data_IF_394224820949
#
_entry.id   IF_394224820949
#
_cell.length_a   1.000
_cell.length_b   1.000
_cell.length_c   1.000
_cell.angle_alpha   90.00
_cell.angle_beta   90.00
_cell.angle_gamma   90.00
#
_symmetry.space_group_name_H-M   'P 1'
#
loop_
_entity.id
_entity.type
_entity.pdbx_description
1 polymer ?
#
# COMPACT_ATOMS: atom_id res chain seq x y z
N UNK A 1 2.61 6.01 29.06
CA UNK A 1 3.71 4.50 28.13
C UNK A 1 3.03 4.02 27.34
N UNK A 2 3.38 3.61 26.34
CA UNK A 2 2.61 2.43 24.96
C UNK A 2 3.45 1.26 24.82
N UNK A 3 2.57 0.59 24.27
CA UNK A 3 3.46 -0.69 24.10
C UNK A 3 2.81 -1.46 22.79
N UNK A 4 2.50 -1.07 21.99
CA UNK A 4 1.53 -1.56 20.69
C UNK A 4 1.54 -0.01 19.67
N UNK A 5 2.79 0.06 18.62
CA UNK A 5 2.75 0.93 17.56
C UNK A 5 1.90 0.04 16.43
N UNK A 6 0.84 0.64 15.71
CA UNK A 6 0.20 -0.07 14.51
C UNK A 6 0.43 1.42 13.29
N UNK A 7 1.23 0.94 12.38
CA UNK A 7 1.51 1.71 10.86
C UNK A 7 0.45 1.46 9.81
N UNK A 8 0.43 2.41 9.22
CA UNK A 8 -0.29 2.38 7.98
C UNK A 8 1.58 1.95 6.71
N UNK A 9 1.16 1.56 5.41
CA UNK A 9 2.18 1.49 5.21
C UNK A 9 2.53 2.58 3.84
N UNK A 10 2.03 2.41 2.88
CA UNK A 10 1.65 3.28 1.89
C UNK A 10 1.63 4.97 2.10
N UNK A 11 3.07 5.41 1.79
CA UNK A 11 2.74 6.89 2.10
C UNK A 11 3.15 7.13 3.39
N UNK A 12 3.11 5.84 3.95
CA UNK A 12 3.36 6.21 5.71
C UNK A 12 5.11 5.72 5.75
N UNK A 13 5.66 4.19 5.42
CA UNK A 13 7.01 3.93 5.81
C UNK A 13 7.76 4.24 4.58
N UNK A 14 7.38 4.00 3.06
CA UNK A 14 7.60 4.80 1.76
C UNK A 14 6.94 4.83 0.98
N UNK A 15 7.16 5.98 0.30
CA UNK A 15 6.89 6.49 -1.18
C UNK A 15 5.77 5.56 -1.95
N UNK A 16 4.64 5.13 -1.55
CA UNK A 16 3.86 3.73 -2.63
C UNK A 16 3.63 4.55 -4.09
N UNK A 17 3.30 6.21 -4.14
CA UNK A 17 2.73 6.57 -5.16
C UNK A 17 3.97 6.51 -6.32
N UNK A 18 5.14 7.12 -5.99
CA UNK A 18 6.74 7.38 -6.64
C UNK A 18 6.55 5.92 -7.38
N UNK A 19 6.67 4.58 -6.22
CA UNK A 19 7.01 3.69 -6.74
C UNK A 19 6.31 3.17 -7.88
N UNK A 20 4.75 3.34 -7.77
CA UNK A 20 3.57 3.22 -8.53
C UNK A 20 3.72 3.99 -9.84
N UNK A 21 4.15 5.40 -9.90
CA UNK A 21 3.79 6.20 -10.99
C UNK A 21 5.25 5.41 -12.11
N UNK A 22 6.14 5.53 -11.27
CA UNK A 22 7.51 5.16 -11.87
C UNK A 22 7.88 3.92 -12.53
N UNK A 23 7.18 3.01 -11.79
CA UNK A 23 7.32 1.61 -12.65
C UNK A 23 6.34 1.33 -13.48
N UNK A 24 5.00 2.09 -13.34
CA UNK A 24 4.08 2.05 -14.45
C UNK A 24 4.24 2.25 -15.39
N UNK A 25 4.50 4.13 -15.35
CA UNK A 25 4.74 4.58 -16.28
C UNK A 25 5.81 3.97 -17.45
N UNK A 26 7.41 3.47 -17.06
CA UNK A 26 7.89 2.38 -17.57
C UNK A 26 7.96 1.51 -18.35
N UNK A 27 6.72 1.01 -17.69
CA UNK A 27 5.99 -0.12 -18.82
C UNK A 27 5.23 0.22 -19.40
N UNK A 28 4.11 1.23 -19.12
CA UNK A 28 3.26 1.58 -19.92
C UNK A 28 3.95 2.00 -21.38
N UNK A 29 4.63 2.94 -21.46
CA UNK A 29 5.52 3.60 -22.15
C UNK A 29 5.84 2.68 -23.16
N UNK A 30 7.02 1.29 -22.68
CA UNK A 30 7.49 0.37 -23.48
C UNK A 30 6.66 -0.33 -24.05
N UNK A 31 5.38 -0.97 -23.41
CA UNK A 31 4.23 -1.44 -23.80
C UNK A 31 3.65 -0.51 -25.11
N UNK A 32 3.89 0.45 -25.03
CA UNK A 32 3.07 1.31 -26.50
C UNK A 32 4.16 1.34 -27.57
N UNK A 33 5.16 1.41 -27.34
CA UNK A 33 6.15 1.41 -28.24
C UNK A 33 6.50 0.18 -29.26
N UNK A 34 6.63 -1.00 -28.22
CA UNK A 34 6.48 -2.29 -28.67
C UNK A 34 5.33 -3.22 -29.48
N UNK A 35 3.99 -2.60 -28.89
CA UNK A 35 2.54 -2.53 -29.73
C UNK A 35 2.45 -1.80 -30.56
N UNK A 36 2.78 -0.28 -30.76
CA UNK A 36 2.11 0.60 -31.68
C UNK A 36 0.80 1.43 -31.02
N UNK A 37 0.29 0.67 -29.85
CA UNK A 37 -0.65 1.19 -29.36
C UNK A 37 -0.83 2.36 -28.26
N UNK A 38 -1.25 3.34 -28.54
CA UNK A 38 -1.95 4.74 -28.28
C UNK A 38 -1.66 4.38 -26.33
N UNK A 39 -1.02 5.20 -25.68
CA UNK A 39 -0.98 4.97 -24.45
C UNK A 39 -2.58 5.42 -23.88
N UNK A 40 -3.06 6.27 -24.47
CA UNK A 40 -4.74 6.68 -24.48
C UNK A 40 -5.49 5.16 -24.68
N UNK A 41 -5.56 4.63 -25.22
CA UNK A 41 -6.38 2.75 -25.39
C UNK A 41 -5.95 2.17 -24.65
N UNK A 42 -4.68 2.15 -24.34
CA UNK A 42 -4.05 0.69 -23.39
C UNK A 42 -4.69 1.25 -22.01
N UNK A 43 -4.54 2.65 -21.44
CA UNK A 43 -5.46 2.97 -20.50
C UNK A 43 -6.63 2.70 -19.95
N UNK A 44 -7.23 2.91 -21.23
CA UNK A 44 -8.24 2.71 -20.93
C UNK A 44 -9.07 1.16 -20.51
N UNK A 45 -8.09 0.02 -21.49
CA UNK A 45 -8.02 -1.17 -21.16
C UNK A 45 -7.76 -1.63 -19.80
N UNK A 46 -6.72 -1.17 -19.41
CA UNK A 46 -5.66 -1.38 -18.11
C UNK A 46 -6.78 -0.87 -16.89
N UNK A 47 -7.61 0.26 -17.11
CA UNK A 47 -8.81 0.50 -16.28
C UNK A 47 -9.71 -0.62 -15.93
N UNK A 48 -10.37 -1.60 -17.01
CA UNK A 48 -11.33 -2.53 -16.49
C UNK A 48 -10.25 -3.39 -15.95
N UNK A 49 -9.27 -3.84 -16.46
CA UNK A 49 -8.45 -4.87 -15.86
C UNK A 49 -8.35 -4.85 -14.31
N UNK A 50 -7.89 -3.39 -14.04
CA UNK A 50 -7.58 -2.96 -12.79
C UNK A 50 -9.10 -3.15 -11.06
N UNK A 51 -9.92 -2.26 -11.85
CA UNK A 51 -11.44 -2.64 -11.46
C UNK A 51 -11.75 -3.86 -11.36
N UNK A 52 -11.47 -4.91 -12.36
CA UNK A 52 -12.25 -6.39 -11.99
C UNK A 52 -11.11 -7.03 -11.01
N UNK A 53 -9.80 -6.62 -10.90
CA UNK A 53 -9.12 -7.47 -9.87
C UNK A 53 -9.14 -6.25 -8.49
N UNK A 54 -9.56 -5.15 -8.50
CA UNK A 54 -9.38 -4.58 -7.49
C UNK A 54 -7.96 -3.63 -7.34
N UNK A 55 -7.42 -3.30 -8.01
CA UNK A 55 -6.21 -3.08 -7.71
C UNK A 55 -5.02 -2.41 -8.46
N UNK A 56 -4.84 -1.70 -8.67
CA UNK A 56 -3.65 -0.44 -9.75
C UNK A 56 -2.37 -1.33 -9.86
N UNK A 57 -2.19 -2.48 -8.94
CA UNK A 57 -1.13 -3.43 -9.13
C UNK A 57 -0.92 -4.64 -9.53
N UNK A 58 -2.07 -5.00 -10.23
CA UNK A 58 -2.24 -6.47 -10.77
C UNK A 58 -0.85 -6.89 -11.59
N UNK A 59 -0.35 -8.34 -10.98
CA UNK A 59 0.53 -8.91 -11.63
C UNK A 59 0.45 -9.40 -12.97
N UNK A 60 0.24 -9.46 -13.59
CA UNK A 60 -0.70 -10.02 -14.67
C UNK A 60 -1.42 -9.18 -15.95
N UNK A 61 -1.46 -7.70 -15.15
CA UNK A 61 -2.28 -6.67 -16.14
C UNK A 61 -1.29 -6.83 -17.78
N UNK A 62 -0.43 -6.74 -18.28
CA UNK A 62 0.13 -7.13 -19.70
C UNK A 62 -0.78 -8.04 -20.28
N UNK A 63 -0.40 -9.35 -19.86
CA UNK A 63 -1.28 -10.44 -20.27
C UNK A 63 -3.08 -10.21 -20.77
N UNK A 64 -3.49 -9.46 -20.02
CA UNK A 64 -4.85 -9.34 -19.75
C UNK A 64 -5.43 -8.05 -20.23
N UNK A 65 -4.39 -7.40 -20.98
CA UNK A 65 -4.97 -6.01 -22.22
C UNK A 65 -5.34 -7.06 -23.35
N UNK A 66 -6.41 -6.78 -23.85
CA UNK A 66 -7.34 -7.24 -25.54
C UNK A 66 -6.66 -7.23 -26.50
N UNK A 67 -6.06 -5.46 -26.47
CA UNK A 67 -5.53 -5.26 -27.81
C UNK A 67 -4.10 -6.36 -27.85
N UNK A 68 -3.65 -6.57 -27.05
CA UNK A 68 -2.47 -7.68 -26.97
C UNK A 68 -2.81 -9.12 -26.77
N UNK A 69 -3.98 -9.59 -26.48
CA UNK A 69 -4.38 -10.36 -26.48
C UNK A 69 -5.12 -10.81 -28.53
N UNK A 70 -5.24 -10.13 -29.06
CA UNK A 70 -6.00 -10.02 -30.64
C UNK A 70 -4.48 -10.08 -31.15
N UNK A 71 -3.42 -9.24 -30.78
CA UNK A 71 -2.14 -9.11 -31.72
C UNK A 71 -1.50 -10.41 -31.78
N UNK A 72 -0.92 -10.72 -30.35
CA UNK A 72 0.11 -11.53 -29.61
C UNK A 72 -0.68 -13.17 -29.61
N UNK A 73 -1.82 -13.49 -29.21
CA UNK A 73 -2.38 -14.78 -29.06
C UNK A 73 -2.18 -14.93 -27.44
N UNK A 74 -1.20 -15.57 -27.23
CA UNK A 74 -0.91 -16.42 -26.23
C UNK A 74 -0.48 -15.68 -24.78
N UNK A 75 -0.42 -16.55 -23.64
CA UNK A 75 0.30 -15.69 -22.23
C UNK A 75 1.53 -15.35 -22.54
N UNK A 76 2.05 -17.06 -23.37
CA UNK A 76 3.78 -17.02 -23.18
C UNK A 76 4.19 -16.54 -24.28
N UNK A 77 3.62 -16.15 -25.29
CA UNK A 77 3.81 -14.99 -26.39
C UNK A 77 4.05 -13.52 -26.26
N UNK A 78 2.79 -13.05 -25.11
CA UNK A 78 2.74 -11.96 -24.54
C UNK A 78 3.75 -11.48 -23.86
N UNK A 79 3.92 -12.41 -22.64
CA UNK A 79 5.35 -12.41 -21.96
C UNK A 79 6.73 -11.94 -22.88
N UNK A 80 7.01 -13.02 -23.91
CA UNK A 80 7.91 -13.22 -24.81
C UNK A 80 8.42 -12.17 -25.13
N UNK A 81 7.85 -11.07 -25.95
CA UNK A 81 7.26 -10.07 -26.57
C UNK A 81 7.62 -8.92 -25.39
N UNK A 82 6.85 -9.12 -24.50
CA UNK A 82 6.55 -7.59 -23.56
C UNK A 82 7.79 -7.74 -22.29
N UNK A 83 8.75 -8.61 -22.60
CA UNK A 83 9.76 -8.55 -21.58
C UNK A 83 10.50 -7.42 -21.38
N UNK A 84 10.71 -6.45 -22.32
CA UNK A 84 11.04 -5.52 -21.84
C UNK A 84 10.55 -4.61 -21.04
N UNK A 85 9.06 -4.46 -21.41
CA UNK A 85 8.67 -3.75 -20.72
C UNK A 85 8.33 -3.63 -18.86
N UNK A 86 8.03 -5.32 -19.11
CA UNK A 86 8.36 -6.01 -17.54
C UNK A 86 10.00 -5.98 -16.81
N UNK A 87 10.80 -5.78 -18.05
CA UNK A 87 12.36 -5.59 -16.84
C UNK A 87 12.19 -4.11 -16.83
N UNK A 88 11.51 -3.05 -17.76
CA UNK A 88 11.85 -1.36 -17.27
C UNK A 88 10.72 -1.59 -16.23
N UNK A 89 9.66 -1.88 -15.66
CA UNK A 89 8.65 -1.75 -14.70
C UNK A 89 9.78 -2.58 -13.37
N UNK A 90 10.05 -3.65 -13.51
CA UNK A 90 11.17 -3.93 -12.01
C UNK A 90 12.90 -2.93 -12.21
N UNK A 91 12.95 -2.68 -12.66
CA UNK A 91 13.83 -1.79 -12.77
C UNK A 91 13.57 -0.61 -11.96
N UNK A 92 12.42 -0.19 -12.41
CA UNK A 92 12.01 1.32 -11.92
C UNK A 92 11.24 1.14 -10.73
N UNK A 93 11.12 0.12 -10.35
CA UNK A 93 10.37 -0.20 -9.01
C UNK A 93 11.63 -0.65 -7.90
N UNK A 94 12.58 -1.35 -8.64
CA UNK A 94 13.65 -1.77 -7.41
C UNK A 94 14.75 -0.05 -7.20
N UNK A 95 14.47 0.67 -7.85
CA UNK A 95 15.18 1.85 -7.71
C UNK A 95 14.54 2.61 -6.82
N UNK A 96 13.23 2.69 -6.86
CA UNK A 96 12.53 4.12 -5.91
C UNK A 96 12.07 2.64 -4.54
N UNK A 97 11.95 2.04 -4.98
CA UNK A 97 11.58 1.17 -3.41
C UNK A 97 12.77 1.19 -2.35
N UNK A 98 11.90 2.45 -1.63
CA UNK A 98 12.84 3.23 -0.17
C UNK A 98 12.35 3.59 0.78
N UNK A 99 12.73 3.10 2.16
CA UNK A 99 12.01 3.32 3.42
C UNK A 99 12.22 5.26 3.16
N UNK A 100 11.54 5.95 4.24
CA UNK A 100 11.23 7.43 4.16
C UNK A 100 12.46 7.17 4.99
N UNK A 101 13.10 8.48 5.39
CA UNK A 101 14.78 8.98 6.19
C UNK A 101 13.96 8.30 7.57
N UNK A 102 14.81 7.75 8.40
CA UNK A 102 14.65 7.88 10.03
C UNK A 102 13.43 6.24 10.32
N UNK A 103 12.47 5.68 9.20
CA UNK A 103 11.81 4.65 9.44
C UNK A 103 12.46 3.85 10.06
N UNK A 104 13.18 2.81 9.28
CA UNK A 104 14.09 1.42 9.53
C UNK A 104 14.62 1.53 10.99
N UNK A 105 15.32 2.69 11.60
CA UNK A 105 16.04 2.85 12.85
C UNK A 105 15.31 3.14 14.15
N UNK A 106 14.07 3.99 13.51
CA UNK A 106 13.06 4.10 14.45
C UNK A 106 12.20 2.71 14.96
N UNK A 107 11.33 2.00 13.75
CA UNK A 107 10.92 0.81 14.16
C UNK A 107 12.31 -0.30 14.71
N UNK A 108 12.81 -0.14 14.40
CA UNK A 108 14.53 -1.02 14.86
C UNK A 108 14.32 -0.75 16.43
N UNK A 109 14.44 0.68 16.80
CA UNK A 109 14.45 1.02 18.16
C UNK A 109 12.94 0.32 19.25
N UNK A 110 12.29 0.87 18.52
CA UNK A 110 10.62 0.33 19.02
C UNK A 110 10.84 -1.34 18.85
N UNK A 111 11.43 -1.97 18.02
CA UNK A 111 11.51 -3.55 18.55
C UNK A 111 12.32 -3.64 19.00
N UNK A 112 13.52 -3.09 19.49
CA UNK A 112 14.91 -3.51 20.61
C UNK A 112 14.14 -3.32 22.04
N UNK A 113 13.32 -2.15 22.37
CA UNK A 113 12.10 -1.65 23.46
C UNK A 113 11.21 -3.07 23.63
N UNK A 114 10.87 -3.71 22.43
CA UNK A 114 10.07 -4.84 23.16
C UNK A 114 8.65 -4.57 22.68
N UNK A 115 8.26 -3.28 21.87
CA UNK A 115 7.02 -3.41 21.49
C UNK A 115 6.35 -3.66 20.03
N UNK A 116 5.19 -4.22 20.55
CA UNK A 116 4.52 -4.76 19.05
C UNK A 116 4.17 -3.82 18.34
N UNK A 117 4.99 -4.31 16.89
CA UNK A 117 4.58 -3.41 15.83
C UNK A 117 3.69 -4.03 14.86
N UNK A 118 2.22 -3.07 14.54
CA UNK A 118 1.62 -3.90 13.69
C UNK A 118 1.92 -3.36 12.57
N UNK A 119 1.62 -3.82 11.29
CA UNK A 119 1.55 -3.13 10.40
C UNK A 119 -0.05 -3.58 9.74
N UNK A 120 -0.82 -2.15 8.88
CA UNK A 120 -1.95 -2.33 8.52
C UNK A 120 -2.29 -1.49 7.36
N UNK A 121 -2.44 -2.07 6.59
CA UNK A 121 -2.43 -1.81 4.67
C UNK A 121 -3.76 -2.31 4.57
N UNK A 122 -4.59 -1.74 3.01
CA UNK A 122 -5.06 -1.75 2.35
C UNK A 122 -5.50 -2.58 0.65
N UNK A 123 -3.70 -2.60 0.74
CA UNK A 123 -2.46 -3.10 -0.54
C UNK A 123 -2.93 -5.00 -0.19
N UNK A 124 -2.53 -5.21 -1.09
CA UNK A 124 -3.09 -7.07 -0.76
C UNK A 124 -2.22 -7.92 -0.48
N UNK A 125 -1.75 -8.66 0.02
CA UNK A 125 -1.06 -9.12 0.01
C UNK A 125 0.08 -9.53 -0.38
N UNK A 126 0.30 -9.99 -1.40
CA UNK A 126 1.56 -10.56 -2.40
C UNK A 126 2.28 -9.12 -2.29
N UNK A 127 1.87 -7.92 -2.45
CA UNK A 127 2.56 -6.63 -3.26
C UNK A 127 2.97 -6.06 -1.64
N UNK A 128 2.23 -6.06 -0.82
CA UNK A 128 2.51 -5.99 1.00
C UNK A 128 3.60 -6.80 1.30
N UNK A 129 3.64 -8.04 0.68
CA UNK A 129 5.04 -8.79 1.40
C UNK A 129 6.09 -8.54 0.52
N UNK A 130 6.36 -8.46 -1.01
CA UNK A 130 7.01 -8.20 -1.53
C UNK A 130 7.69 -6.69 -1.17
N UNK A 131 7.08 -5.84 -0.77
CA UNK A 131 7.68 -4.23 0.30
C UNK A 131 8.40 -4.87 1.46
N UNK A 132 7.69 -5.31 2.23
CA UNK A 132 8.07 -5.87 3.14
C UNK A 132 9.53 -6.45 3.83
N UNK A 133 9.26 -7.41 2.37
CA UNK A 133 10.76 -8.08 2.39
C UNK A 133 11.48 -7.67 1.49
N UNK A 134 11.68 -6.94 1.11
CA UNK A 134 12.55 -6.20 0.01
C UNK A 134 13.06 -5.04 0.69
N UNK A 135 12.60 -4.34 1.49
CA UNK A 135 12.85 -2.88 2.40
C UNK A 135 13.29 -3.49 3.61
N UNK A 136 13.46 -4.66 4.23
CA UNK A 136 14.28 -5.72 5.41
C UNK A 136 13.22 -5.34 6.51
N UNK A 137 11.90 -5.07 6.32
CA UNK A 137 11.42 -5.30 7.43
C UNK A 137 10.65 -6.74 8.19
N UNK A 138 11.15 -7.63 7.70
CA UNK A 138 10.59 -9.04 8.28
C UNK A 138 10.79 -9.14 9.05
N UNK A 139 10.30 -9.48 10.42
CA UNK A 139 10.80 -9.39 11.91
C UNK A 139 10.51 -7.98 12.37
N UNK A 140 10.84 -7.21 11.63
CA UNK A 140 10.99 -5.57 12.44
C UNK A 140 9.59 -5.35 12.70
N UNK A 141 8.25 -5.78 11.81
CA UNK A 141 7.38 -5.88 11.91
C UNK A 141 7.05 -7.05 12.51
N UNK A 142 6.19 -7.12 13.36
CA UNK A 142 5.48 -8.65 13.96
C UNK A 142 4.63 -8.66 13.47
N UNK A 143 3.34 -8.39 13.16
CA UNK A 143 2.16 -8.76 12.39
C UNK A 143 1.68 -8.01 11.45
N UNK A 144 1.45 -8.29 9.95
CA UNK A 144 0.73 -7.59 8.81
C UNK A 144 -0.64 -7.82 9.05
N UNK A 145 -1.44 -6.86 8.79
CA UNK A 145 -3.11 -7.33 8.35
C UNK A 145 -3.38 -6.39 7.09
N UNK A 146 -3.15 -7.66 5.88
CA UNK A 146 -3.82 -7.04 4.65
C UNK A 146 -4.69 -7.74 3.78
N UNK A 147 -5.72 -7.24 3.00
CA UNK A 147 -6.89 -7.96 2.49
C UNK A 147 -5.74 -9.14 1.45
N UNK A 148 -6.87 -10.07 1.67
CA UNK A 148 -6.49 -11.47 0.75
C UNK A 148 -6.03 -11.47 -0.68
N UNK A 149 -5.49 -11.53 -1.22
CA UNK A 149 -4.99 -11.56 -2.48
C UNK A 149 -5.90 -12.35 -3.58
N UNK A 150 -6.05 -11.78 -5.16
CA UNK A 150 -6.80 -12.33 -5.98
C UNK A 150 -6.28 -13.33 -7.04
N UNK A 151 -7.37 -14.48 -7.28
CA UNK A 151 -6.98 -15.48 -7.91
C UNK A 151 -5.87 -15.40 -8.67
N UNK A 152 -4.88 -16.11 -8.89
CA UNK A 152 -3.54 -15.84 -10.29
C UNK A 152 -4.34 -16.98 -10.93
N UNK A 153 -3.75 -16.45 -12.42
CA UNK A 153 -4.25 -17.26 -13.97
C UNK A 153 -4.09 -18.77 -13.60
N UNK A 154 -5.13 -19.51 -14.51
CA UNK A 154 -4.51 -20.95 -14.70
C UNK A 154 -3.32 -21.01 -14.95
N UNK A 155 -2.70 -22.37 -14.87
CA UNK A 155 -1.35 -22.60 -15.61
C UNK A 155 -0.03 -21.59 -14.27
N UNK A 156 -0.48 -20.89 -13.96
CA UNK A 156 0.55 -19.78 -13.03
C UNK A 156 0.95 -20.55 -11.95
N UNK A 157 2.16 -20.92 -11.33
CA UNK A 157 2.58 -21.02 -10.12
C UNK A 157 2.55 -19.91 -9.44
N UNK A 158 2.25 -19.79 -8.28
CA UNK A 158 2.03 -18.36 -7.34
C UNK A 158 3.98 -18.56 -6.86
N UNK A 159 3.87 -16.85 -7.30
CA UNK A 159 5.52 -16.31 -6.68
C UNK A 159 5.53 -16.75 -4.67
N UNK A 160 6.06 -17.35 -4.35
CA UNK A 160 6.72 -17.62 -2.78
C UNK A 160 7.89 -17.22 -2.46
N UNK A 161 8.39 -15.91 -3.40
CA UNK A 161 9.84 -15.70 -3.10
C UNK A 161 9.85 -14.80 -1.83
N UNK A 162 8.79 -14.17 -1.84
CA UNK A 162 8.34 -12.72 -0.75
C UNK A 162 7.97 -12.90 0.16
N UNK A 163 7.09 -14.83 0.61
CA UNK A 163 6.48 -15.15 2.01
C UNK A 163 7.66 -14.60 2.92
N UNK A 164 7.05 -13.80 3.78
CA UNK A 164 7.34 -13.34 5.21
C UNK A 164 7.98 -14.82 6.03
N UNK A 165 8.86 -14.57 6.59
CA UNK A 165 9.91 -16.04 7.44
C UNK A 165 9.55 -15.45 8.78
N UNK A 166 9.47 -14.08 9.54
CA UNK A 166 9.24 -14.02 10.48
C UNK A 166 8.07 -12.69 10.82
N UNK A 167 7.62 -11.97 10.12
CA UNK A 167 6.22 -11.11 10.30
C UNK A 167 5.12 -12.12 9.70
N UNK A 168 4.15 -12.39 11.01
CA UNK A 168 2.57 -12.67 10.52
C UNK A 168 2.18 -12.33 9.58
N UNK A 169 1.57 -12.88 8.71
CA UNK A 169 0.63 -12.31 8.07
C UNK A 169 -0.97 -12.81 8.45
N UNK A 170 -1.84 -12.00 8.99
CA UNK A 170 -3.43 -11.92 8.94
C UNK A 170 -4.20 -10.90 7.94
N UNK A 171 -5.15 -11.66 7.15
CA UNK A 171 -6.09 -10.91 6.70
C UNK A 171 -6.94 -10.27 7.18
N UNK A 172 -7.13 -9.10 6.45
CA UNK A 172 -8.65 -8.25 7.50
C UNK A 172 -9.95 -9.20 6.39
N UNK A 173 -11.09 -8.80 7.49
CA UNK A 173 -12.21 -8.89 6.16
C UNK A 173 -12.22 -8.44 5.22
N UNK A 174 -12.86 -9.52 4.24
CA UNK A 174 -13.00 -8.95 3.05
C UNK A 174 -14.31 -7.79 2.60
N UNK A 175 -13.68 -6.65 2.00
CA UNK A 175 -14.34 -5.33 1.92
C UNK A 175 -13.92 -4.44 3.34
N UNK A 176 -13.74 -4.63 4.00
CA UNK A 176 -13.20 -3.96 5.28
C UNK A 176 -12.23 -2.48 5.15
N UNK A 177 -12.33 -1.54 4.80
CA UNK A 177 -11.83 -0.43 4.66
C UNK A 177 -11.73 0.57 5.50
N UNK A 178 -10.69 0.95 5.84
CA UNK A 178 -10.29 2.76 6.53
C UNK A 178 -11.44 3.32 5.59
N UNK A 179 -12.21 4.62 6.35
CA UNK A 179 -12.00 4.74 8.69
C UNK A 179 -12.67 3.94 9.29
N UNK A 180 -13.11 2.55 8.82
CA UNK A 180 -13.85 1.93 9.76
C UNK A 180 -13.05 1.63 11.31
N UNK A 181 -14.01 1.69 12.37
CA UNK A 181 -13.50 1.69 13.56
C UNK A 181 -13.09 0.43 14.03
N UNK A 182 -13.93 -0.25 13.68
CA UNK A 182 -14.43 -1.62 14.07
C UNK A 182 -13.04 -2.97 13.50
N UNK A 183 -12.70 -2.68 12.58
CA UNK A 183 -11.77 -3.10 12.15
C UNK A 183 -10.19 -3.03 12.98
N UNK A 184 -10.10 -2.41 13.19
CA UNK A 184 -8.90 -1.39 14.18
C UNK A 184 -8.99 -2.23 15.52
N UNK A 185 -10.56 -1.96 15.82
CA UNK A 185 -10.49 -2.73 17.19
C UNK A 185 -9.92 -4.18 17.54
N UNK A 186 -10.70 -4.92 16.46
CA UNK A 186 -10.96 -6.39 15.95
C UNK A 186 -9.10 -6.86 16.20
N UNK A 187 -8.29 -5.56 15.29
CA UNK A 187 -6.42 -5.52 15.03
C UNK A 187 -6.01 -5.89 16.71
N UNK A 188 -6.60 -4.94 17.54
CA UNK A 188 -6.17 -4.75 19.06
C UNK A 188 -6.79 -5.97 19.63
N UNK A 189 -7.56 -6.05 19.74
CA UNK A 189 -8.32 -7.30 20.03
C UNK A 189 -7.81 -8.57 20.30
N UNK A 190 -7.07 -8.78 18.57
CA UNK A 190 -6.90 -9.96 18.48
C UNK A 190 -5.16 -10.38 18.80
N UNK A 191 -4.69 -9.41 19.76
CA UNK A 191 -3.26 -9.51 20.22
C UNK A 191 -3.47 -9.20 21.95
N UNK A 192 -4.48 -8.71 22.36
CA UNK A 192 -5.27 -8.59 23.75
C UNK A 192 -4.45 -8.03 24.12
N UNK A 193 -4.51 -5.96 23.33
CA UNK A 193 -4.04 -4.99 23.54
C UNK A 193 -5.13 -4.01 23.72
N UNK A 194 -4.95 -2.97 24.44
CA UNK A 194 -5.81 -2.02 24.98
C UNK A 194 -5.73 -0.71 23.71
N UNK A 195 -6.85 -0.39 23.19
CA UNK A 195 -6.94 1.46 22.70
C UNK A 195 -5.61 2.24 23.13
N UNK A 196 -5.90 2.29 24.53
CA UNK A 196 -5.08 3.23 25.32
C UNK A 196 -3.73 3.22 25.35
N UNK A 197 -3.60 1.96 25.27
CA UNK A 197 -1.73 1.47 24.92
C UNK A 197 -1.14 1.57 23.51
N UNK A 198 -2.15 1.99 22.97
CA UNK A 198 -2.14 1.87 21.43
C UNK A 198 -1.29 3.30 20.38
N UNK A 199 -0.42 2.97 19.26
CA UNK A 199 -0.23 4.13 19.09
C UNK A 199 -0.50 4.04 17.58
N UNK A 200 -1.40 4.93 16.54
CA UNK A 200 -1.29 4.61 15.06
C UNK A 200 -1.01 5.71 14.33
N UNK A 201 0.44 5.65 13.18
CA UNK A 201 0.62 6.29 12.37
C UNK A 201 -0.01 6.35 11.01
N UNK A 202 0.04 7.22 10.45
CA UNK A 202 -0.54 6.79 8.81
C UNK A 202 -0.28 8.45 8.54
N UNK A 203 -0.48 8.32 7.11
CA UNK A 203 -0.48 9.60 6.46
C UNK A 203 -2.02 10.43 5.87
N UNK A 204 -2.97 9.52 6.26
CA UNK A 204 -4.60 10.19 6.01
C UNK A 204 -4.97 10.72 6.93
N UNK A 205 -5.82 11.72 7.02
CA UNK A 205 -6.23 12.70 8.05
C UNK A 205 -7.70 11.77 8.18
N UNK A 206 -8.48 11.84 7.08
CA UNK A 206 -9.76 11.19 6.86
C UNK A 206 -10.21 9.38 6.83
N UNK A 207 -8.75 8.73 7.09
CA UNK A 207 -8.87 7.64 6.78
C UNK A 207 -7.77 7.14 7.87
N UNK A 208 -6.95 7.01 8.45
CA UNK A 208 -5.97 6.83 9.40
C UNK A 208 -6.45 7.40 10.72
N UNK A 209 -6.41 8.92 10.17
CA UNK A 209 -6.36 9.45 11.92
C UNK A 209 -8.05 9.43 12.03
N UNK A 210 -9.13 9.67 11.13
CA UNK A 210 -10.47 9.58 11.91
C UNK A 210 -10.70 8.32 12.42
N UNK A 211 -10.51 6.94 11.66
CA UNK A 211 -10.62 5.50 12.06
C UNK A 211 -9.84 5.43 13.89
N UNK A 212 -8.60 5.84 13.57
CA UNK A 212 -8.15 5.71 14.96
C UNK A 212 -8.46 6.49 15.87
N UNK A 213 -8.93 7.57 16.30
CA UNK A 213 -9.77 8.53 17.16
C UNK A 213 -10.97 7.81 17.22
N UNK A 214 -11.88 7.31 16.34
CA UNK A 214 -13.04 6.58 16.49
C UNK A 214 -12.85 5.39 17.13
N UNK A 215 -11.44 4.77 17.41
CA UNK A 215 -11.19 3.69 17.92
C UNK A 215 -10.72 3.60 19.45
N UNK A 216 -10.32 5.11 20.05
CA UNK A 216 -10.19 5.33 20.91
C UNK A 216 -8.52 5.20 21.09
N UNK A 217 -7.59 5.26 19.73
CA UNK A 217 -6.33 5.08 19.69
C UNK A 217 -5.55 6.78 19.69
N UNK A 218 -4.40 6.69 20.46
CA UNK A 218 -3.99 7.65 20.12
C UNK A 218 -3.00 8.08 18.77
N UNK A 219 -3.56 8.77 17.46
CA UNK A 219 -3.47 9.22 16.39
C UNK A 219 -2.07 10.07 16.35
N UNK A 220 -1.50 9.74 15.63
CA UNK A 220 -0.17 10.42 14.84
C UNK A 220 -0.32 10.47 13.08
N UNK A 221 -0.42 11.74 12.20
CA UNK A 221 -0.58 11.98 11.19
C UNK A 221 1.28 12.63 10.92
N UNK A 222 1.32 11.45 10.28
CA UNK A 222 2.40 11.70 8.99
C UNK A 222 2.70 12.50 8.00
N UNK A 223 2.37 13.83 7.83
CA UNK A 223 2.61 15.18 7.41
C UNK A 223 3.35 14.60 5.86
N UNK A 224 4.46 14.13 5.76
CA UNK A 224 5.43 13.92 5.51
C UNK A 224 5.28 13.01 3.81
N UNK A 225 4.52 12.50 4.08
CA UNK A 225 3.80 11.02 3.31
C UNK A 225 2.71 11.92 2.24
N UNK A 226 1.66 13.38 2.41
CA UNK A 226 0.98 13.63 1.36
C UNK A 226 1.41 14.75 0.53
N UNK A 227 2.92 14.76 0.48
CA UNK A 227 3.68 15.65 -0.14
C UNK A 227 3.75 15.38 -1.84
N UNK A 228 3.32 14.10 -2.38
CA UNK A 228 3.46 13.71 -3.78
C UNK A 228 2.95 13.75 -4.52
N UNK A 229 0.95 13.95 -4.00
CA UNK A 229 -0.11 14.55 -4.53
C UNK A 229 0.28 15.54 -5.44
N UNK A 230 0.80 16.69 -4.53
CA UNK A 230 0.84 17.74 -5.12
C UNK A 230 1.94 18.15 -6.06
N UNK A 231 3.24 17.58 -6.08
CA UNK A 231 4.22 18.02 -6.74
C UNK A 231 3.96 16.85 -8.25
N UNK A 232 3.27 16.18 -8.45
CA UNK A 232 3.28 15.09 -9.39
C UNK A 232 1.56 15.34 -10.02
N UNK A 233 1.10 16.30 -10.90
CA UNK A 233 -0.07 16.14 -11.44
C UNK A 233 -0.36 14.90 -12.27
N UNK A 234 0.51 14.82 -13.26
CA UNK A 234 0.55 13.87 -14.17
C UNK A 234 0.56 12.36 -13.78
N UNK A 235 1.46 12.02 -12.62
CA UNK A 235 1.23 10.71 -12.21
C UNK A 235 -0.43 10.67 -11.56
N UNK A 236 -0.93 12.00 -11.06
CA UNK A 236 -1.82 11.50 -10.35
C UNK A 236 -3.19 11.17 -11.46
N UNK A 237 -2.95 12.08 -12.48
CA UNK A 237 -3.81 12.00 -13.57
C UNK A 237 -3.83 10.48 -14.65
N UNK A 238 -2.60 10.05 -14.50
CA UNK A 238 -2.25 8.67 -15.12
C UNK A 238 -3.09 7.73 -13.86
N UNK A 239 -2.81 7.71 -12.85
CA UNK A 239 -2.93 7.16 -11.43
C UNK A 239 -5.09 6.94 -11.91
N UNK A 240 -5.45 8.14 -12.02
CA UNK A 240 -7.18 8.14 -12.03
C UNK A 240 -7.94 7.84 -13.91
N UNK A 241 -6.90 7.76 -14.37
CA UNK A 241 -6.90 7.11 -15.45
C UNK A 241 -6.97 5.37 -15.72
N UNK A 242 -5.71 4.74 -14.77
CA UNK A 242 -6.10 3.59 -14.45
C UNK A 242 -6.93 2.88 -13.44
N UNK A 243 -6.80 3.51 -12.40
CA UNK A 243 -7.57 3.51 -11.11
C UNK A 243 -8.78 2.44 -11.61
N UNK A 244 -8.21 1.37 -10.45
CA UNK A 244 -9.11 0.74 -9.86
C UNK A 244 -10.69 0.91 -9.44
N UNK A 245 -10.82 2.06 -8.55
CA UNK A 245 -11.58 2.64 -8.47
C UNK A 245 -13.10 2.63 -8.79
N UNK A 246 -14.29 2.55 -8.85
CA UNK A 246 -15.44 2.67 -9.39
C UNK A 246 -15.91 4.20 -9.02
N UNK A 247 -16.90 4.75 -9.81
CA UNK A 247 -17.93 5.76 -9.39
C UNK A 247 -18.25 5.93 -8.14
N UNK A 248 -18.34 4.52 -7.62
CA UNK A 248 -19.17 4.30 -6.22
C UNK A 248 -17.74 4.39 -5.10
N UNK A 249 -16.83 4.05 -5.59
CA UNK A 249 -16.00 3.98 -4.41
C UNK A 249 -15.30 5.90 -4.19
N UNK A 250 -15.38 6.70 -5.58
CA UNK A 250 -14.59 7.64 -5.68
C UNK A 250 -15.89 8.94 -4.62
N UNK A 251 -17.16 8.53 -4.61
CA UNK A 251 -18.13 8.96 -3.90
C UNK A 251 -18.07 8.83 -2.72
N UNK A 252 -18.11 7.33 -1.96
CA UNK A 252 -17.76 7.09 -1.03
C UNK A 252 -16.31 7.56 -0.49
N UNK A 253 -15.34 7.79 -1.00
CA UNK A 253 -14.36 8.98 -0.41
C UNK A 253 -14.18 10.56 -0.94
N UNK A 254 -15.39 10.94 -1.43
CA UNK A 254 -15.67 12.37 -1.42
C UNK A 254 -16.60 12.68 -0.25
N UNK A 255 -17.41 11.63 -0.04
CA UNK A 255 -18.11 11.46 1.56
C UNK A 255 -17.38 11.49 2.62
N UNK A 256 -16.58 10.59 3.11
CA UNK A 256 -15.82 10.51 4.00
C UNK A 256 -14.67 11.77 3.82
N UNK A 257 -14.47 12.33 3.23
CA UNK A 257 -13.73 13.42 3.21
C UNK A 257 -14.49 14.60 3.69
N UNK A 258 -15.52 15.00 3.31
CA UNK A 258 -16.77 16.10 3.55
C UNK A 258 -16.39 15.75 5.33
N UNK A 259 -17.08 14.45 5.52
CA UNK A 259 -17.51 13.92 7.30
C UNK A 259 -16.28 14.28 8.07
N UNK A 260 -14.97 14.04 7.85
CA UNK A 260 -14.01 14.10 8.10
C UNK A 260 -13.00 15.44 8.42
N UNK A 261 -13.81 16.29 7.46
CA UNK A 261 -12.92 17.86 7.25
C UNK A 261 -12.31 18.35 7.79
N UNK A 262 -13.17 18.19 9.31
CA UNK A 262 -12.64 18.85 10.81
C UNK A 262 -12.10 18.01 11.77
N UNK A 263 -11.56 16.73 10.99
CA UNK A 263 -11.08 15.70 12.21
C UNK A 263 -9.33 16.30 11.73
N UNK A 264 -8.33 16.43 12.91
CA UNK A 264 -7.27 16.66 12.80
C UNK A 264 -6.61 15.85 13.84
N UNK A 265 -5.41 15.39 13.26
CA UNK A 265 -4.73 14.13 14.52
C UNK A 265 -4.05 15.45 15.14
N UNK A 266 -4.03 15.05 16.50
CA UNK A 266 -3.53 15.93 18.11
C UNK A 266 -2.06 16.06 17.66
N UNK A 267 -1.37 15.17 17.15
CA UNK A 267 0.00 14.73 16.41
C UNK A 267 0.44 14.83 15.17
N UNK A 268 1.39 15.79 14.60
CA UNK A 268 1.81 15.77 13.32
C UNK A 268 3.01 15.67 13.16
N UNK A 269 3.54 14.51 12.67
CA UNK A 269 5.04 14.66 12.26
C UNK A 269 5.54 14.89 10.79
N UNK A 270 6.72 15.71 11.09
CA UNK A 270 7.58 15.80 9.49
C UNK A 270 8.97 14.02 9.01
N UNK A 271 8.79 13.40 10.39
CA UNK A 271 9.84 12.77 10.26
C UNK A 271 9.26 11.55 10.87
N UNK A 272 9.59 10.29 10.64
CA UNK A 272 8.89 9.14 11.36
C UNK A 272 9.14 8.70 12.86
N UNK A 273 10.60 9.31 13.03
CA UNK A 273 11.59 9.22 14.25
C UNK A 273 10.68 10.35 15.16
N UNK A 274 10.31 11.61 14.73
CA UNK A 274 10.06 12.29 16.29
C UNK A 274 8.19 11.65 17.10
N UNK A 275 8.00 10.32 16.71
CA UNK A 275 7.04 9.74 17.27
C UNK A 275 7.63 9.35 18.69
N UNK A 276 8.84 9.26 18.52
CA UNK A 276 9.64 9.10 19.62
C UNK A 276 9.95 10.24 21.54
N UNK A 277 9.61 11.29 20.21
CA UNK A 277 9.74 12.63 21.04
C UNK A 277 8.10 12.48 21.43
N UNK A 278 7.18 12.27 21.14
CA UNK A 278 5.78 12.25 21.61
C UNK A 278 5.42 11.03 22.39
N UNK A 279 5.55 10.32 22.21
CA UNK A 279 5.61 8.90 23.08
C UNK A 279 6.81 7.89 23.69
N UNK A 280 6.65 7.66 25.05
CA UNK A 280 7.29 6.59 25.74
C UNK A 280 6.66 5.61 25.37
N UNK A 281 7.46 4.76 24.32
CA UNK A 281 7.39 3.53 24.48
C UNK A 281 7.99 2.40 25.36
N UNK A 282 7.23 1.02 26.03
CA UNK A 282 7.71 0.18 26.61
C UNK A 282 7.45 -1.95 25.73
N UNK A 283 7.89 -2.41 26.51
CA UNK A 283 7.61 -3.84 26.11
C UNK A 283 6.35 -4.33 26.17
N UNK A 284 5.71 -5.19 25.00
CA UNK A 284 4.18 -5.35 25.35
C UNK A 284 4.45 -6.99 26.15
N UNK A 285 3.62 -6.58 26.73
CA UNK A 285 3.44 -8.29 28.01
C UNK A 285 2.25 -8.78 27.64
#
# INVERSE_FOLDING_TARGET
MKNVLITDLDNTLFDWFTIWYKSFSAMLMEISKISGISVSELTQQIKKIHQKHGTAEYAFVIEEIPALQEIYGSREEINNIFDPAIHAYRSERKKYLQLYPSVYETLKTLKDKGTLIIGYTESKEFYSNYRISKLGLDGIIDILFSPEDHSIPLGVSPQTSYNLKKTINKHTPFGEIKPNPKILKDIINSVNAKPELCVYVGDSEMKDIAMALDAGVDAVFAKYGTTHFMSNVEGYDLLRAVTHWTDADVERERKIKEESKDIHAKYTINTFSEILNIFEFKGFK
#
